data_IF_725971231065
#
_entry.id   IF_725971231065
#
_cell.length_a   1.000
_cell.length_b   1.000
_cell.length_c   1.000
_cell.angle_alpha   90.00
_cell.angle_beta   90.00
_cell.angle_gamma   90.00
#
_symmetry.space_group_name_H-M   'P 1'
#
loop_
_entity.id
_entity.type
_entity.pdbx_description
1 polymer ?
#
# COMPACT_ATOMS: atom_id res chain seq x y z
N UNK A 1 -14.34 -5.54 17.50
CA UNK A 1 -13.09 -4.55 17.58
C UNK A 1 -13.34 -3.21 17.99
N UNK A 2 -12.21 -2.82 18.74
CA UNK A 2 -12.29 -1.65 19.32
C UNK A 2 -11.87 -0.33 18.11
N UNK A 3 -12.08 0.85 18.26
CA UNK A 3 -11.94 1.64 16.86
C UNK A 3 -11.35 2.64 17.21
N UNK A 4 -9.85 2.49 16.48
CA UNK A 4 -8.67 3.07 16.24
C UNK A 4 -9.37 5.05 16.09
N UNK A 5 -8.39 5.68 16.92
CA UNK A 5 -9.66 6.67 16.79
C UNK A 5 -7.99 7.73 16.39
N UNK A 6 -7.12 7.25 15.81
CA UNK A 6 -5.32 7.94 15.46
C UNK A 6 -5.77 8.52 14.28
N UNK A 7 -6.44 7.85 13.09
CA UNK A 7 -6.89 7.41 12.26
C UNK A 7 -7.88 8.79 11.65
N UNK A 8 -7.46 9.36 10.64
CA UNK A 8 -8.63 10.73 10.48
C UNK A 8 -8.93 9.95 8.47
N UNK A 9 -10.11 10.92 8.17
CA UNK A 9 -10.60 10.47 7.28
C UNK A 9 -10.01 10.26 5.63
N UNK A 10 -8.62 10.96 5.87
CA UNK A 10 -8.13 10.30 4.50
C UNK A 10 -7.15 9.42 4.63
N UNK A 11 -6.95 8.31 5.63
CA UNK A 11 -6.27 7.18 6.76
C UNK A 11 -7.43 6.54 5.80
N UNK A 12 -8.65 6.74 6.56
CA UNK A 12 -9.81 5.69 5.63
C UNK A 12 -10.00 5.04 4.56
N UNK A 13 -9.50 6.40 3.54
CA UNK A 13 -9.60 6.82 2.14
C UNK A 13 -8.58 5.72 1.65
N UNK A 14 -7.55 6.06 2.16
CA UNK A 14 -6.49 5.48 1.79
C UNK A 14 -6.49 3.72 1.41
N UNK A 15 -6.71 3.40 3.30
CA UNK A 15 -6.85 2.12 3.39
C UNK A 15 -7.99 1.02 2.42
N UNK A 16 -9.07 2.28 2.25
CA UNK A 16 -10.09 1.33 1.11
C UNK A 16 -9.46 1.59 -0.30
N UNK A 17 -8.30 2.38 -0.90
CA UNK A 17 -8.17 2.53 -1.92
C UNK A 17 -6.93 1.27 -1.67
N UNK A 18 -5.78 0.82 -0.98
CA UNK A 18 -4.96 -0.05 -0.70
C UNK A 18 -5.71 -1.17 -0.73
N UNK A 19 -6.65 -1.59 0.05
CA UNK A 19 -7.36 -2.85 0.13
C UNK A 19 -7.98 -3.46 -1.44
N UNK A 20 -8.56 -2.32 -2.14
CA UNK A 20 -9.00 -2.95 -3.61
C UNK A 20 -7.86 -3.23 -4.34
N UNK A 21 -6.77 -2.47 -4.42
CA UNK A 21 -5.51 -2.71 -5.25
C UNK A 21 -5.01 -3.84 -4.88
N UNK A 22 -4.93 -3.97 -3.26
CA UNK A 22 -4.49 -5.63 -3.01
C UNK A 22 -5.37 -6.81 -3.36
N UNK A 23 -6.83 -6.66 -3.40
CA UNK A 23 -7.65 -7.67 -4.01
C UNK A 23 -7.25 -7.79 -5.29
N UNK A 24 -7.40 -6.91 -5.91
CA UNK A 24 -6.99 -6.95 -7.76
C UNK A 24 -5.80 -7.76 -8.25
N UNK A 25 -4.59 -7.00 -7.49
CA UNK A 25 -3.53 -7.23 -7.84
C UNK A 25 -2.47 -7.84 -7.28
N UNK A 26 -3.07 -8.42 -6.09
CA UNK A 26 -2.55 -8.86 -4.84
C UNK A 26 -2.87 -10.40 -4.86
N UNK A 27 -4.43 -10.80 -4.67
CA UNK A 27 -5.07 -11.96 -4.01
C UNK A 27 -5.63 -12.53 -4.71
N UNK A 28 -5.11 -12.23 -6.83
CA UNK A 28 -5.24 -13.89 -7.63
C UNK A 28 -3.89 -14.41 -7.32
N UNK A 29 -2.62 -13.62 -7.24
CA UNK A 29 -1.35 -13.89 -7.58
C UNK A 29 -0.41 -14.84 -5.79
N UNK A 30 -1.22 -14.82 -5.17
CA UNK A 30 -0.28 -14.56 -3.81
C UNK A 30 0.14 -16.11 -3.93
N UNK A 31 -0.60 -17.15 -3.96
CA UNK A 31 -0.25 -18.35 -3.92
C UNK A 31 0.61 -19.26 -4.89
N UNK A 32 0.62 -18.22 -6.37
CA UNK A 32 2.19 -18.45 -6.83
C UNK A 32 3.11 -17.88 -6.54
N UNK A 33 2.80 -16.70 -5.70
CA UNK A 33 4.30 -15.77 -5.15
C UNK A 33 4.89 -17.08 -4.00
N UNK A 34 3.83 -17.51 -3.13
CA UNK A 34 4.36 -18.53 -2.15
C UNK A 34 5.06 -19.81 -2.80
N UNK A 35 4.95 -20.08 -3.79
CA UNK A 35 5.82 -21.53 -4.48
C UNK A 35 6.90 -20.88 -5.56
N UNK A 36 6.96 -19.38 -5.72
CA UNK A 36 8.05 -18.92 -6.07
C UNK A 36 9.03 -18.42 -5.20
N UNK A 37 8.74 -18.46 -3.73
CA UNK A 37 9.38 -18.11 -2.91
C UNK A 37 9.84 -16.20 -3.03
N UNK A 38 8.95 -15.65 -3.82
CA UNK A 38 8.94 -14.48 -4.04
C UNK A 38 7.73 -13.48 -4.27
N UNK A 39 7.60 -12.01 -4.17
CA UNK A 39 6.42 -11.57 -5.00
C UNK A 39 7.09 -10.71 -6.28
N UNK A 40 5.75 -10.93 -7.34
CA UNK A 40 6.55 -10.12 -8.95
C UNK A 40 6.88 -8.68 -8.60
N UNK A 41 8.03 -8.63 -9.58
CA UNK A 41 8.29 -7.06 -9.78
C UNK A 41 7.47 -6.46 -10.38
N UNK A 42 6.39 -6.54 -11.22
CA UNK A 42 5.55 -6.12 -11.89
C UNK A 42 4.34 -5.38 -10.68
N UNK A 43 4.01 -6.35 -9.39
CA UNK A 43 3.39 -5.50 -8.59
C UNK A 43 4.02 -4.88 -7.80
N UNK A 44 5.11 -4.50 -7.27
CA UNK A 44 6.08 -3.63 -7.07
C UNK A 44 6.20 -2.90 -7.31
N UNK A 45 6.03 -2.48 -8.92
CA UNK A 45 6.04 -1.23 -9.94
C UNK A 45 4.79 -1.03 -10.15
N UNK A 46 3.47 -1.39 -9.99
CA UNK A 46 2.12 -1.32 -9.90
C UNK A 46 2.37 0.13 -8.74
N UNK A 47 2.60 -0.77 -7.50
CA UNK A 47 2.19 -0.24 -5.91
C UNK A 47 3.30 1.09 -6.23
N UNK A 48 4.16 1.04 -7.12
CA UNK A 48 5.18 2.29 -6.85
C UNK A 48 4.97 3.39 -7.66
N UNK A 49 4.09 3.01 -8.39
CA UNK A 49 3.43 4.20 -9.43
C UNK A 49 1.69 4.63 -9.11
N UNK A 50 1.71 3.56 -7.96
CA UNK A 50 0.27 4.32 -7.50
C UNK A 50 0.59 4.91 -6.00
N UNK A 51 1.98 5.23 -5.63
CA UNK A 51 2.73 5.94 -4.23
C UNK A 51 2.12 5.33 -3.27
N UNK A 52 2.11 3.80 -3.19
CA UNK A 52 1.74 3.12 -1.88
C UNK A 52 3.35 2.90 -1.41
N UNK A 53 4.29 2.78 -1.69
CA UNK A 53 5.89 2.51 -1.09
C UNK A 53 6.63 3.79 -0.53
N UNK A 54 6.69 3.66 0.48
CA UNK A 54 7.50 4.73 1.28
C UNK A 54 6.99 5.86 1.24
N UNK A 55 5.86 6.20 1.76
CA UNK A 55 4.85 7.15 1.68
C UNK A 55 5.40 8.69 2.53
N UNK A 56 6.74 8.20 3.31
CA UNK A 56 6.93 9.61 4.05
C UNK A 56 8.32 10.02 3.06
N UNK A 57 8.67 9.84 2.49
CA UNK A 57 9.48 10.13 1.14
C UNK A 57 9.30 11.26 0.65
N UNK A 58 10.26 12.25 0.10
CA UNK A 58 9.81 13.75 -0.34
C UNK A 58 9.42 13.83 -1.95
N UNK A 59 8.12 14.43 -2.60
CA UNK A 59 8.15 13.99 -3.95
C UNK A 59 9.71 14.14 -4.43
N UNK A 60 10.43 15.18 -4.08
CA UNK A 60 11.47 15.34 -4.98
C UNK A 60 12.62 13.67 -4.77
N UNK A 61 12.01 12.77 -4.25
CA UNK A 61 12.81 11.57 -4.20
C UNK A 61 11.50 10.92 -4.93
N UNK A 62 10.60 11.10 -5.15
CA UNK A 62 9.20 10.16 -6.23
C UNK A 62 8.11 9.18 -5.11
N UNK A 63 8.36 9.74 -3.80
CA UNK A 63 7.36 9.93 -2.57
C UNK A 63 6.71 10.81 -2.42
N UNK A 64 5.53 10.68 -2.12
CA UNK A 64 3.77 11.54 -1.61
C UNK A 64 4.32 11.97 0.13
N UNK A 65 4.93 12.31 0.34
CA UNK A 65 5.37 13.16 1.45
C UNK A 65 4.07 13.59 2.63
N UNK A 66 3.74 12.25 2.93
CA UNK A 66 2.70 11.86 3.89
C UNK A 66 2.95 11.53 5.10
N UNK A 67 2.63 11.94 6.19
CA UNK A 67 2.83 11.54 7.77
C UNK A 67 2.97 10.13 7.88
N UNK A 68 3.21 9.43 9.00
CA UNK A 68 3.81 8.23 9.57
C UNK A 68 2.38 7.26 9.40
N UNK A 69 1.80 7.71 10.08
CA UNK A 69 0.61 6.97 10.40
C UNK A 69 0.08 6.54 9.15
N UNK A 70 0.54 6.93 7.65
CA UNK A 70 -0.13 5.71 6.47
C UNK A 70 1.04 4.66 6.57
N UNK A 71 1.88 4.44 7.31
CA UNK A 71 2.56 3.27 8.10
C UNK A 71 2.16 2.58 8.52
N UNK A 72 1.12 2.76 8.76
CA UNK A 72 0.17 1.70 10.18
C UNK A 72 -1.09 1.68 9.11
N UNK A 73 -1.46 2.42 8.09
CA UNK A 73 -3.04 1.88 7.79
C UNK A 73 -2.94 0.40 7.08
#
# INVERSE_FOLDING_TARGET
>A
MIKRTVFESEHEMFRDSFRKFLLEEAVPFHEQWEKDGQVSRDFWRKAGEMGYLSPTVPEAYGGVEVDFRYNAV
#
